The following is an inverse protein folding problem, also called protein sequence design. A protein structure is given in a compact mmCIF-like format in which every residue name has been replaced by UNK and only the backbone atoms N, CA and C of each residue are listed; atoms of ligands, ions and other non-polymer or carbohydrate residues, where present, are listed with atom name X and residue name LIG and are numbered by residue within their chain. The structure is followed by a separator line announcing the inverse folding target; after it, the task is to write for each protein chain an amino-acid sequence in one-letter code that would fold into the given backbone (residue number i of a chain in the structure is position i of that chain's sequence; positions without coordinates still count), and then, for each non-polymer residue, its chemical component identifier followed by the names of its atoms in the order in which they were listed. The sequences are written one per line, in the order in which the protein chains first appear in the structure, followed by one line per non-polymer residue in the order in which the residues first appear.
data_IF_617269652615
#
_entry.id   IF_617269652615
#
_cell.length_a   1.000
_cell.length_b   1.000
_cell.length_c   1.000
_cell.angle_alpha   90.00
_cell.angle_beta   90.00
_cell.angle_gamma   90.00
#
_symmetry.space_group_name_H-M   'P 1'
#
loop_
_entity.id
_entity.type
_entity.pdbx_description
1 polymer ?
#
# COMPACT_ATOMS: atom_id res chain seq x y z
N UNK A 1 -9.85 -11.08 22.51
CA UNK A 1 -9.68 -10.10 21.37
C UNK A 1 -8.11 -10.63 20.72
N UNK A 2 -8.09 -9.86 19.61
CA UNK A 2 -6.58 -10.89 18.74
C UNK A 2 -5.62 -9.81 18.61
N UNK A 3 -4.53 -10.02 18.44
CA UNK A 3 -3.92 -9.08 18.77
C UNK A 3 -2.37 -9.76 17.59
N UNK A 4 -1.74 -9.23 16.36
CA UNK A 4 -1.47 -9.73 15.31
C UNK A 4 -0.17 -8.84 15.14
N UNK A 5 1.45 -9.55 14.80
CA UNK A 5 2.41 -8.64 14.91
C UNK A 5 2.57 -8.12 13.37
N UNK A 6 2.64 -7.05 13.48
CA UNK A 6 3.29 -6.47 11.58
C UNK A 6 4.02 -7.09 11.12
N UNK A 7 3.83 -8.07 10.44
CA UNK A 7 5.37 -8.81 9.91
C UNK A 7 4.89 -9.31 8.33
N UNK A 8 5.05 -8.64 7.23
CA UNK A 8 4.69 -8.81 5.57
C UNK A 8 5.87 -10.37 5.66
N UNK A 9 4.62 -11.41 5.04
CA UNK A 9 5.40 -12.56 4.99
C UNK A 9 5.23 -13.56 3.74
N UNK A 10 3.78 -12.78 3.06
CA UNK A 10 3.28 -13.23 2.22
C UNK A 10 3.78 -12.45 1.03
N UNK A 11 4.42 -13.88 -0.22
CA UNK A 11 5.42 -12.94 -1.31
C UNK A 11 4.58 -13.01 -2.71
N UNK A 12 4.44 -11.39 -2.97
CA UNK A 12 3.71 -11.01 -3.91
C UNK A 12 4.31 -10.82 -5.32
N UNK A 13 5.77 -10.44 -4.82
CA UNK A 13 6.85 -10.31 -6.45
C UNK A 13 7.87 -10.83 -5.98
N UNK A 14 9.09 -10.70 -6.46
CA UNK A 14 10.58 -11.26 -6.25
C UNK A 14 10.37 -9.99 -5.04
N UNK A 15 10.37 -8.59 -4.92
CA UNK A 15 10.62 -7.73 -4.55
C UNK A 15 9.45 -7.33 -3.61
N UNK A 16 8.15 -7.91 -3.18
CA UNK A 16 7.18 -6.89 -2.98
C UNK A 16 6.72 -8.67 -1.86
N UNK A 17 6.25 -7.73 -0.66
CA UNK A 17 5.76 -8.88 0.28
C UNK A 17 4.99 -8.45 1.13
N UNK A 18 3.49 -8.85 1.34
CA UNK A 18 2.41 -8.19 2.19
C UNK A 18 1.91 -9.19 3.00
N UNK A 19 1.32 -8.59 4.19
CA UNK A 19 0.71 -9.31 5.39
C UNK A 19 -0.82 -8.13 5.14
N UNK A 20 -1.66 -9.34 5.10
CA UNK A 20 -3.43 -9.17 4.84
C UNK A 20 -3.67 -8.44 6.38
N UNK A 21 -3.28 -7.58 6.98
CA UNK A 21 -4.20 -7.32 8.30
C UNK A 21 -5.73 -7.56 8.79
N UNK A 22 -6.57 -7.14 8.13
CA UNK A 22 -7.99 -6.88 8.06
C UNK A 22 -8.38 -8.46 7.78
N UNK A 23 -7.61 -9.39 7.61
CA UNK A 23 -8.10 -10.95 7.00
C UNK A 23 -7.51 -11.74 8.33
N UNK A 24 -5.97 -11.05 8.65
CA UNK A 24 -5.90 -11.47 9.96
C UNK A 24 -7.07 -11.20 11.42
N UNK A 25 -7.21 -9.94 11.23
CA UNK A 25 -7.88 -9.48 11.90
C UNK A 25 -9.67 -9.72 12.31
N UNK A 26 -10.06 -10.18 11.20
CA UNK A 26 -11.52 -10.40 11.04
C UNK A 26 -12.46 -9.08 10.87
N UNK A 27 -11.51 -8.16 10.25
CA UNK A 27 -12.32 -7.12 9.88
C UNK A 27 -12.72 -6.96 8.43
N UNK A 28 -13.94 -6.22 8.54
CA UNK A 28 -15.08 -6.55 7.59
C UNK A 28 -15.12 -5.50 6.41
N UNK A 29 -14.97 -4.61 7.14
CA UNK A 29 -15.52 -2.79 6.29
C UNK A 29 -14.58 -2.21 5.77
N UNK A 30 -13.49 -2.69 6.41
CA UNK A 30 -12.34 -1.73 5.46
C UNK A 30 -11.07 -2.98 5.25
N UNK A 31 -10.14 -2.57 4.36
CA UNK A 31 -8.96 -3.46 4.13
C UNK A 31 -7.98 -2.87 4.91
N UNK A 32 -7.04 -3.34 5.21
CA UNK A 32 -5.83 -2.65 6.30
C UNK A 32 -4.51 -3.60 5.67
N UNK A 33 -3.77 -3.37 5.17
CA UNK A 33 -2.31 -4.12 4.89
C UNK A 33 -1.01 -3.70 4.95
N UNK A 34 -0.01 -4.59 5.29
CA UNK A 34 1.09 -3.81 5.38
C UNK A 34 2.06 -4.44 4.61
N UNK A 35 2.60 -3.62 3.79
CA UNK A 35 3.48 -4.38 2.82
C UNK A 35 4.76 -4.05 3.06
N UNK A 36 5.78 -4.52 2.79
CA UNK A 36 7.56 -4.32 2.28
C UNK A 36 7.83 -4.37 0.92
N UNK A 37 8.55 -3.40 0.42
CA UNK A 37 9.13 -3.49 -0.83
C UNK A 37 10.55 -3.00 -0.65
N UNK A 38 11.38 -4.20 -1.08
CA UNK A 38 12.73 -4.71 -0.99
C UNK A 38 13.49 -3.34 -1.78
N UNK A 39 12.89 -3.06 -3.16
CA UNK A 39 13.90 -2.05 -3.84
C UNK A 39 12.39 -1.97 -5.06
N UNK A 40 13.12 -0.66 -5.81
CA UNK A 40 12.36 -0.81 -6.91
C UNK A 40 10.70 -0.17 -7.22
N UNK A 41 9.60 -0.55 -7.76
CA UNK A 41 8.59 0.29 -7.59
C UNK A 41 7.51 -0.78 -8.13
N UNK A 42 6.26 -0.59 -7.09
CA UNK A 42 4.86 -1.07 -7.24
C UNK A 42 4.67 -1.26 -8.56
N UNK A 43 3.57 -2.17 -9.40
CA UNK A 43 2.80 -1.16 -10.20
C UNK A 43 1.85 -0.24 -10.23
N UNK A 44 2.21 0.63 -11.72
CA UNK A 44 0.85 1.85 -11.65
C UNK A 44 -0.71 0.93 -11.63
N UNK A 45 -1.60 1.50 -11.18
CA UNK A 45 -2.50 0.67 -10.86
C UNK A 45 -3.62 2.08 -10.28
N UNK A 46 -4.62 1.48 -10.45
CA UNK A 46 -5.79 2.64 -9.82
C UNK A 46 -7.14 1.65 -9.09
N UNK A 47 -8.08 2.31 -8.45
CA UNK A 47 -9.25 1.34 -7.35
C UNK A 47 -10.47 2.06 -8.76
N UNK A 48 -11.12 1.88 -8.84
CA UNK A 48 -12.27 2.59 -9.19
C UNK A 48 -13.41 3.14 -8.12
N UNK A 49 -13.60 2.69 -6.84
CA UNK A 49 -14.52 2.66 -5.97
C UNK A 49 -13.96 2.73 -4.82
N UNK A 50 -12.48 2.34 -4.31
CA UNK A 50 -11.66 2.04 -2.74
C UNK A 50 -10.80 3.59 -3.00
N UNK A 51 -11.14 3.78 -1.90
CA UNK A 51 -10.22 5.31 -1.67
C UNK A 51 -8.75 4.62 -0.61
N UNK A 52 -7.67 5.01 -0.29
CA UNK A 52 -6.53 4.90 0.00
C UNK A 52 -5.92 5.84 0.80
N UNK A 53 -5.67 5.26 1.81
CA UNK A 53 -4.36 5.90 2.79
C UNK A 53 -3.37 5.16 2.95
N UNK A 54 -2.17 6.19 2.67
CA UNK A 54 -0.70 4.84 2.35
C UNK A 54 -0.08 5.98 3.74
N UNK A 55 0.36 4.66 4.50
CA UNK A 55 1.11 5.35 6.00
C UNK A 55 2.79 4.50 5.93
N UNK A 56 3.38 5.59 5.97
CA UNK A 56 4.97 5.02 5.80
C UNK A 56 5.76 4.83 6.94
N UNK A 57 6.26 3.79 7.54
CA UNK A 57 6.66 3.56 8.44
C UNK A 57 8.15 3.34 8.86
N UNK A 58 9.01 2.38 7.74
CA UNK A 58 9.96 2.57 7.66
C UNK A 58 10.47 3.08 5.83
N UNK A 59 11.72 3.28 5.71
CA UNK A 59 12.08 3.87 4.73
C UNK A 59 11.92 5.03 3.95
N UNK A 60 11.61 5.20 2.68
CA UNK A 60 11.53 6.66 1.94
C UNK A 60 10.43 6.18 0.92
N UNK A 61 9.25 6.53 0.90
CA UNK A 61 8.95 6.54 -0.51
C UNK A 61 8.60 7.65 -1.46
N UNK A 62 8.59 7.62 -2.59
CA UNK A 62 8.18 8.34 -3.66
C UNK A 62 6.45 7.78 -4.30
N UNK A 63 5.43 8.49 -4.32
CA UNK A 63 4.17 8.13 -4.53
C UNK A 63 3.96 9.45 -5.62
N UNK A 64 3.11 8.49 -7.00
CA UNK A 64 2.93 9.01 -7.63
C UNK A 64 1.46 8.86 -7.97
N UNK A 65 0.55 10.17 -7.83
CA UNK A 65 -1.12 10.47 -7.93
C UNK A 65 -1.04 11.15 -8.93
N UNK A 66 -1.61 10.54 -9.90
CA UNK A 66 -2.21 11.14 -11.27
C UNK A 66 -1.08 12.28 -12.07
N UNK A 67 0.10 11.30 -11.64
CA UNK A 67 1.53 12.48 -11.98
C UNK A 67 2.10 13.24 -11.34
N UNK A 68 1.57 13.68 -10.30
CA UNK A 68 2.18 14.64 -9.21
C UNK A 68 2.70 13.58 -8.14
N UNK A 69 3.91 14.01 -8.24
CA UNK A 69 4.91 12.97 -6.82
C UNK A 69 4.99 13.75 -5.65
N UNK A 70 4.94 12.63 -4.82
CA UNK A 70 4.95 13.34 -3.50
C UNK A 70 6.24 12.26 -2.77
N UNK A 71 7.14 13.02 -1.85
CA UNK A 71 8.00 11.87 -1.09
C UNK A 71 7.29 11.61 0.23
N UNK A 72 7.60 10.74 0.38
CA UNK A 72 6.51 10.33 1.84
C UNK A 72 7.64 9.15 2.91
N UNK A 73 7.89 10.09 4.10
CA UNK A 73 8.97 9.41 4.98
C UNK A 73 8.23 8.76 5.74
N UNK A 74 8.64 8.33 6.74
CA UNK A 74 8.70 7.49 8.32
C UNK A 74 7.54 8.64 8.93
N UNK A 75 6.45 8.11 8.92
CA UNK A 75 5.05 8.55 9.78
C UNK A 75 4.83 9.63 9.25
N UNK A 76 4.60 9.74 7.40
CA UNK A 76 4.33 10.17 6.90
C UNK A 76 2.96 9.90 5.95
N UNK A 77 1.84 10.20 5.89
CA UNK A 77 0.59 9.53 5.08
C UNK A 77 -0.11 10.64 3.99
N UNK A 78 -0.27 10.24 2.85
CA UNK A 78 -1.01 10.54 2.30
C UNK A 78 -2.42 9.63 1.61
N UNK A 79 -3.45 10.18 0.79
CA UNK A 79 -4.15 9.82 0.47
C UNK A 79 -4.66 9.57 -1.16
N UNK A 80 -4.87 8.16 -1.61
CA UNK A 80 -5.47 8.42 -2.79
C UNK A 80 -6.56 7.95 -2.89
N UNK A 81 -7.84 8.98 -3.76
CA UNK A 81 -8.73 9.09 -4.38
C UNK A 81 -9.42 7.72 -5.01
N UNK A 82 -10.70 7.42 -5.31
CA UNK A 82 -10.76 6.71 -6.41
C UNK A 82 -10.80 7.22 -7.69
N UNK A 83 -9.97 6.28 -8.40
CA UNK A 83 -10.29 6.17 -10.06
C UNK A 83 -8.64 6.97 -10.20
N UNK A 84 -7.52 7.63 -9.05
CA UNK A 84 -6.12 8.03 -9.54
C UNK A 84 -5.64 6.94 -9.95
N UNK A 85 -4.71 6.84 -10.86
CA UNK A 85 -3.81 6.24 -11.00
C UNK A 85 -2.35 6.31 -10.14
N UNK A 86 -2.20 5.69 -9.54
CA UNK A 86 -0.62 6.07 -8.78
C UNK A 86 0.59 4.09 -8.52
N UNK A 87 1.36 4.86 -8.61
CA UNK A 87 2.27 4.45 -7.94
C UNK A 87 3.23 4.70 -7.00
N UNK A 88 3.45 3.10 -6.08
CA UNK A 88 4.74 3.56 -5.19
C UNK A 88 5.74 2.83 -5.77
N UNK A 89 7.18 3.82 -5.34
CA UNK A 89 8.72 3.56 -5.45
C UNK A 89 9.20 3.34 -4.46
N UNK A 90 9.91 2.30 -4.22
CA UNK A 90 11.53 3.23 -2.78
C UNK A 90 12.22 3.83 -3.55
N UNK A 91 12.57 5.06 -2.60
CA UNK A 91 13.76 5.81 -3.03
C UNK A 91 14.50 5.87 -2.05
N UNK A 92 14.51 4.99 -0.95
CA UNK A 92 15.30 5.33 0.07
C UNK A 92 16.61 4.07 0.18
N UNK A 93 17.19 4.01 1.52
CA UNK A 93 18.47 3.35 1.06
C UNK A 93 17.90 1.29 1.12
N UNK A 94 17.15 1.48 2.17
CA UNK A 94 17.07 0.30 2.44
C UNK A 94 15.17 -0.34 2.44
N UNK A 95 14.87 -1.25 3.14
CA UNK A 95 13.17 -1.19 2.70
C UNK A 95 12.37 -0.59 2.92
N UNK A 96 11.28 -0.34 2.22
CA UNK A 96 10.16 0.16 2.69
C UNK A 96 9.11 -0.51 3.07
N UNK A 97 8.31 -0.20 4.18
CA UNK A 97 7.58 -0.41 4.84
C UNK A 97 6.58 0.21 5.03
N UNK A 98 5.39 -0.11 4.53
CA UNK A 98 4.07 0.89 4.72
C UNK A 98 3.15 0.33 4.77
N UNK A 99 1.71 1.24 5.83
CA UNK A 99 0.70 0.28 5.81
C UNK A 99 -0.42 1.30 4.72
N UNK A 100 -1.55 0.28 4.23
CA UNK A 100 -2.61 0.93 2.75
C UNK A 100 -3.81 0.51 4.08
N UNK A 101 -4.62 1.61 4.09
CA UNK A 101 -6.11 1.52 5.01
C UNK A 101 -7.11 1.84 3.59
N UNK A 102 -7.83 0.79 3.09
CA UNK A 102 -8.72 1.16 1.87
C UNK A 102 -10.02 1.05 2.32
N UNK A 103 -11.27 1.32 2.30
CA UNK A 103 -12.48 0.93 2.15
C UNK A 103 -13.31 1.82 0.96
N UNK A 104 -14.08 1.35 0.57
CA UNK A 104 -15.37 -0.14 1.11
C UNK A 104 -14.08 -0.76 0.14
N UNK A 105 -14.45 -2.31 1.42
CA UNK A 105 -13.45 -3.45 0.35
C UNK A 105 -14.54 -4.39 -0.25
N UNK A 106 -13.99 -3.63 -1.78
CA UNK A 106 -15.19 -4.03 -2.89
C UNK A 106 -13.85 -4.96 -3.62
N UNK A 107 -14.13 -6.00 -4.30
CA UNK A 107 -13.56 -6.91 -4.67
C UNK A 107 -13.18 -7.01 -6.18
N UNK A 108 -12.29 -6.90 -6.68
CA UNK A 108 -11.71 -7.32 -8.00
C UNK A 108 -11.75 -5.60 -8.68
N UNK A 109 -11.84 -4.51 -8.04
CA UNK A 109 -11.49 -3.13 -7.49
C UNK A 109 -10.58 -2.47 -8.42
N UNK A 110 -9.45 -2.81 -8.42
CA UNK A 110 -8.23 -2.92 -9.20
C UNK A 110 -8.12 -2.78 -10.47
N UNK A 111 -7.44 -1.77 -11.06
CA UNK A 111 -6.79 -1.82 -12.82
C UNK A 111 -5.89 -1.24 -12.82
N UNK A 112 -4.20 -2.33 -13.49
CA UNK A 112 -3.34 -2.43 -13.78
C UNK A 112 -3.09 -1.80 -14.78
N UNK A 113 -1.80 -0.86 -14.76
CA UNK A 113 -1.42 0.12 -16.46
C UNK A 113 -0.60 -1.11 -17.01
N UNK A 114 -1.42 -1.74 -18.08
CA UNK A 114 -0.74 -2.19 -19.32
C UNK A 114 0.48 -1.71 -19.58
#
# INVERSE_FOLDING_TARGET
MKVVRAVPTETISEKLSVQRLSEALGVRHLRANVFTLAEGSMSRHMHREQEEVYLVMDGRAMIDVDGEQSLVGEREALAVPARAWHRVANVGVGPLTFYVVAAPPVEDDAEVAG
#
